data_IF_276124586848
#
_entry.id   IF_276124586848
#
_cell.length_a   1.000
_cell.length_b   1.000
_cell.length_c   1.000
_cell.angle_alpha   90.00
_cell.angle_beta   90.00
_cell.angle_gamma   90.00
#
_symmetry.space_group_name_H-M   'P 1'
#
loop_
_entity.id
_entity.type
_entity.pdbx_description
1 polymer ?
#
# COMPACT_ATOMS: atom_id res chain seq x y z
N UNK A 1 -37.91 -23.16 14.61
CA UNK A 1 -36.52 -22.52 15.87
C UNK A 1 -35.71 -21.84 15.14
N UNK A 2 -34.75 -22.82 13.74
CA UNK A 2 -34.03 -22.20 13.71
C UNK A 2 -33.66 -20.31 13.52
N UNK A 3 -34.17 -19.98 13.09
CA UNK A 3 -33.93 -18.61 12.67
C UNK A 3 -33.43 -17.74 14.04
N UNK A 4 -33.40 -17.80 15.50
CA UNK A 4 -33.51 -16.90 16.49
C UNK A 4 -31.88 -17.56 17.00
N UNK A 5 -31.44 -18.93 16.72
CA UNK A 5 -29.95 -19.43 16.77
C UNK A 5 -29.12 -18.78 15.62
N UNK A 6 -29.31 -18.63 14.51
CA UNK A 6 -28.72 -17.94 13.55
C UNK A 6 -28.63 -16.72 13.42
N UNK A 7 -29.37 -15.92 13.55
CA UNK A 7 -29.19 -14.72 14.29
C UNK A 7 -28.47 -14.32 15.44
N UNK A 8 -28.68 -14.89 16.14
CA UNK A 8 -27.36 -14.78 17.75
C UNK A 8 -25.94 -15.48 17.26
N UNK A 9 -25.67 -16.07 16.66
CA UNK A 9 -24.51 -16.22 15.98
C UNK A 9 -23.99 -15.46 14.85
N UNK A 10 -24.53 -14.47 13.88
CA UNK A 10 -24.52 -13.80 12.91
C UNK A 10 -23.87 -12.04 14.42
N UNK A 11 -24.90 -12.42 15.15
CA UNK A 11 -24.95 -11.34 15.94
C UNK A 11 -23.43 -11.21 16.77
N UNK A 12 -23.13 -12.55 17.41
CA UNK A 12 -21.86 -12.72 17.81
C UNK A 12 -20.65 -12.44 16.98
N UNK A 13 -20.63 -12.58 15.97
CA UNK A 13 -19.37 -12.91 15.19
C UNK A 13 -19.68 -11.11 14.90
N UNK A 14 -20.41 -10.50 14.70
CA UNK A 14 -20.59 -9.50 14.10
C UNK A 14 -20.21 -7.98 15.17
N UNK A 15 -19.61 -9.23 16.39
CA UNK A 15 -19.59 -7.85 17.26
C UNK A 15 -18.07 -8.24 17.67
N UNK A 16 -17.48 -8.95 16.70
CA UNK A 16 -15.88 -8.94 17.48
C UNK A 16 -15.10 -7.72 16.91
N UNK A 17 -14.51 -6.79 17.00
CA UNK A 17 -13.81 -5.84 17.01
C UNK A 17 -12.39 -6.37 16.07
N UNK A 18 -12.23 -5.39 15.45
CA UNK A 18 -10.90 -6.06 14.35
C UNK A 18 -9.98 -4.90 15.24
N UNK A 19 -8.52 -5.53 15.50
CA UNK A 19 -8.12 -4.60 16.17
C UNK A 19 -7.23 -3.40 15.33
N UNK A 20 -7.31 -3.64 13.80
CA UNK A 20 -6.51 -3.06 12.78
C UNK A 20 -7.64 -1.48 12.77
N UNK A 21 -9.10 -1.51 12.52
CA UNK A 21 -9.90 -0.53 12.05
C UNK A 21 -10.38 0.23 13.58
N UNK A 22 -10.10 -0.46 14.42
CA UNK A 22 -11.13 -0.60 15.89
C UNK A 22 -12.59 -0.57 16.02
N UNK A 23 -13.13 -0.95 14.05
CA UNK A 23 -14.54 -1.29 14.65
C UNK A 23 -14.91 -2.33 14.24
N UNK A 24 -16.00 -3.36 14.48
CA UNK A 24 -16.25 -4.32 14.64
C UNK A 24 -16.70 -5.22 13.37
N UNK A 25 -17.11 -6.60 13.08
CA UNK A 25 -16.88 -6.98 11.95
C UNK A 25 -18.22 -6.51 11.13
N UNK A 26 -19.16 -6.31 12.48
CA UNK A 26 -20.57 -6.05 11.27
C UNK A 26 -20.75 -4.71 10.77
N UNK A 27 -19.82 -3.75 11.45
CA UNK A 27 -19.77 -2.25 11.40
C UNK A 27 -18.97 -2.17 10.17
N UNK A 28 -17.84 -2.88 9.80
CA UNK A 28 -16.98 -2.96 8.61
C UNK A 28 -17.39 -3.74 7.74
N UNK A 29 -18.65 -4.46 7.68
CA UNK A 29 -18.95 -5.31 6.48
C UNK A 29 -18.19 -6.71 6.62
N UNK A 30 -17.44 -7.05 7.03
CA UNK A 30 -16.67 -7.71 6.84
C UNK A 30 -17.60 -9.38 6.90
N UNK A 31 -18.72 -9.70 7.24
CA UNK A 31 -19.27 -10.74 7.00
C UNK A 31 -20.39 -10.60 5.92
N UNK A 32 -19.32 -11.90 5.13
CA UNK A 32 -20.07 -12.13 3.38
C UNK A 32 -21.39 -13.06 3.47
N UNK A 33 -20.61 -14.25 4.33
CA UNK A 33 -21.82 -15.59 4.34
C UNK A 33 -21.61 -16.21 6.14
N UNK A 34 -22.92 -16.38 6.41
CA UNK A 34 -22.86 -17.47 7.36
C UNK A 34 -23.73 -18.63 6.90
N UNK A 35 -23.37 -19.90 6.69
CA UNK A 35 -24.09 -20.58 5.93
C UNK A 35 -24.29 -21.96 7.09
N UNK A 36 -25.45 -22.48 7.45
CA UNK A 36 -25.48 -23.82 8.22
C UNK A 36 -25.22 -25.00 6.74
N UNK A 37 -24.52 -25.76 7.28
CA UNK A 37 -24.19 -26.94 6.34
C UNK A 37 -24.84 -28.59 7.18
N UNK A 38 -24.78 -29.07 6.10
CA UNK A 38 -24.82 -30.48 7.10
C UNK A 38 -23.87 -31.05 7.94
N UNK A 39 -22.98 -30.63 7.73
CA UNK A 39 -21.32 -30.98 8.69
C UNK A 39 -20.77 -29.97 9.49
N UNK A 40 -21.67 -28.58 9.52
CA UNK A 40 -21.52 -27.55 10.86
C UNK A 40 -21.53 -26.46 10.20
N UNK A 41 -21.24 -25.24 10.77
CA UNK A 41 -21.07 -23.83 10.13
C UNK A 41 -19.86 -23.52 9.31
N UNK A 42 -20.25 -22.59 8.37
CA UNK A 42 -19.36 -22.08 7.34
C UNK A 42 -20.01 -20.57 7.43
N UNK A 43 -18.21 -19.91 7.46
CA UNK A 43 -18.16 -18.60 7.52
C UNK A 43 -17.07 -17.85 6.97
N UNK A 44 -17.45 -16.77 5.88
CA UNK A 44 -17.18 -16.30 5.38
C UNK A 44 -16.49 -15.01 5.63
N UNK A 45 -15.52 -14.29 5.68
CA UNK A 45 -15.48 -12.83 5.69
C UNK A 45 -14.50 -12.31 4.28
N UNK A 46 -14.80 -11.03 4.12
CA UNK A 46 -13.86 -10.30 3.73
C UNK A 46 -13.49 -9.21 3.99
N UNK A 47 -12.08 -9.04 4.09
CA UNK A 47 -11.26 -7.83 4.93
C UNK A 47 -11.05 -6.72 3.70
N UNK A 48 -11.47 -5.31 3.83
CA UNK A 48 -10.73 -4.23 2.85
C UNK A 48 -9.65 -4.15 2.84
N UNK A 49 -8.49 -4.84 3.39
CA UNK A 49 -7.14 -4.51 3.84
C UNK A 49 -6.88 -6.06 3.62
N UNK A 50 -4.88 -5.72 3.16
CA UNK A 50 -4.27 -7.41 3.80
C UNK A 50 -4.13 -7.34 5.19
N UNK A 51 -3.89 -8.46 5.68
CA UNK A 51 -3.73 -9.14 7.06
C UNK A 51 -3.77 -10.40 7.39
N UNK A 52 -2.79 -10.97 6.21
CA UNK A 52 -2.41 -12.49 6.74
C UNK A 52 -2.32 -13.24 7.85
N UNK A 53 -0.91 -12.12 8.36
CA UNK A 53 -0.64 -12.19 9.75
C UNK A 53 -1.69 -12.28 10.80
N UNK A 54 -2.92 -11.99 10.85
CA UNK A 54 -4.52 -11.81 11.55
C UNK A 54 -5.24 -13.01 11.41
N UNK A 55 -5.59 -13.33 10.29
CA UNK A 55 -6.32 -14.55 9.55
C UNK A 55 -6.24 -15.58 10.86
N UNK A 56 -5.06 -16.08 11.31
CA UNK A 56 -5.36 -17.20 12.49
C UNK A 56 -6.01 -17.04 13.65
N UNK A 57 -5.76 -15.70 14.09
CA UNK A 57 -6.47 -15.41 15.20
C UNK A 57 -7.60 -14.67 14.82
N UNK A 58 -8.22 -14.37 14.18
CA UNK A 58 -9.55 -13.97 13.47
C UNK A 58 -10.01 -15.20 13.59
N UNK A 59 -9.45 -16.67 12.79
CA UNK A 59 -10.71 -17.52 12.91
C UNK A 59 -10.46 -18.31 14.27
N UNK A 60 -9.71 -18.04 15.21
CA UNK A 60 -10.24 -18.62 16.61
C UNK A 60 -11.07 -17.86 17.14
N UNK A 61 -11.16 -16.47 17.11
CA UNK A 61 -12.37 -15.62 17.17
C UNK A 61 -13.21 -15.34 17.02
N UNK A 62 -13.57 -16.18 15.79
CA UNK A 62 -14.79 -16.32 15.24
C UNK A 62 -15.24 -17.76 15.92
N UNK A 63 -14.24 -18.69 15.80
CA UNK A 63 -15.15 -20.17 16.42
C UNK A 63 -15.14 -19.55 18.08
N UNK A 64 -14.62 -18.60 18.89
CA UNK A 64 -15.15 -18.99 19.98
C UNK A 64 -16.30 -18.06 20.37
N UNK A 65 -16.40 -16.94 19.49
CA UNK A 65 -17.82 -16.26 19.64
C UNK A 65 -18.97 -17.20 19.06
N UNK A 66 -19.06 -18.23 17.56
CA UNK A 66 -19.72 -19.13 17.37
C UNK A 66 -20.17 -20.31 18.77
N UNK A 67 -19.06 -20.57 19.51
CA UNK A 67 -19.33 -21.49 20.55
C UNK A 67 -19.90 -20.94 21.39
N UNK A 68 -19.84 -19.89 21.80
CA UNK A 68 -20.46 -18.88 23.16
C UNK A 68 -21.72 -18.52 23.06
N UNK A 69 -22.29 -18.43 21.20
CA UNK A 69 -23.59 -18.25 20.94
C UNK A 69 -24.14 -19.88 21.02
N UNK A 70 -23.57 -20.65 21.38
CA UNK A 70 -24.57 -22.01 21.22
C UNK A 70 -24.21 -23.23 20.24
N UNK A 71 -23.43 -22.87 19.53
CA UNK A 71 -22.81 -23.84 18.49
C UNK A 71 -22.27 -25.03 18.89
N UNK A 72 -21.99 -25.92 18.53
CA UNK A 72 -21.38 -27.41 19.02
C UNK A 72 -20.83 -27.90 18.13
N UNK A 73 -21.35 -27.81 16.65
CA UNK A 73 -20.52 -28.36 15.53
C UNK A 73 -19.29 -27.56 15.24
N UNK A 74 -18.89 -28.37 14.18
CA UNK A 74 -17.21 -27.94 13.48
C UNK A 74 -18.01 -26.31 12.63
N UNK A 75 -16.91 -25.70 12.83
CA UNK A 75 -16.68 -24.31 12.59
C UNK A 75 -15.59 -23.78 10.96
N UNK A 76 -16.05 -23.72 10.48
CA UNK A 76 -15.06 -23.53 8.81
C UNK A 76 -15.17 -22.05 8.60
N UNK A 77 -14.21 -21.24 8.67
CA UNK A 77 -13.94 -20.08 8.54
C UNK A 77 -13.26 -19.90 7.64
N UNK A 78 -13.26 -18.76 6.49
CA UNK A 78 -12.92 -18.47 5.03
C UNK A 78 -12.57 -17.08 5.67
N UNK A 79 -11.22 -16.38 5.00
CA UNK A 79 -11.34 -15.21 4.72
C UNK A 79 -10.66 -14.63 3.58
N UNK A 80 -10.95 -13.70 2.89
CA UNK A 80 -10.34 -13.65 1.88
C UNK A 80 -10.16 -11.68 2.05
N UNK A 81 -9.23 -11.90 1.13
CA UNK A 81 -8.77 -9.80 0.77
C UNK A 81 -9.26 -9.70 -0.40
N UNK A 82 -9.80 -8.32 0.20
CA UNK A 82 -10.72 -7.41 -1.34
C UNK A 82 -10.15 -5.78 -0.97
N UNK A 83 -9.38 -5.34 -1.17
CA UNK A 83 -8.47 -4.31 -0.90
C UNK A 83 -9.38 -3.45 -2.17
N UNK A 84 -9.69 -2.36 -1.31
CA UNK A 84 -10.45 -1.10 -1.41
C UNK A 84 -9.75 -0.19 -2.08
N UNK A 85 -10.29 0.27 -3.55
CA UNK A 85 -9.88 1.07 -4.18
C UNK A 85 -10.16 2.78 -3.25
N UNK A 86 -9.29 3.65 -2.45
CA UNK A 86 -9.14 5.36 -2.10
C UNK A 86 -9.37 6.26 -3.13
N UNK A 87 -10.47 7.02 -2.73
CA UNK A 87 -10.79 8.30 -3.31
C UNK A 87 -8.85 9.06 -3.37
N UNK A 88 -8.09 9.81 -4.63
CA UNK A 88 -7.59 10.37 -4.91
C UNK A 88 -7.93 11.77 -5.49
N UNK A 89 -6.64 12.83 -5.93
CA UNK A 89 -7.26 14.53 -5.71
C UNK A 89 -7.93 14.80 -6.86
N UNK A 90 -8.75 15.74 -6.70
CA UNK A 90 -9.64 15.82 -7.70
C UNK A 90 -8.23 16.40 -9.22
N UNK A 91 -9.40 16.13 -9.93
CA UNK A 91 -8.83 16.08 -11.20
C UNK A 91 -7.53 15.35 -11.86
N UNK A 92 -7.14 14.54 -11.39
CA UNK A 92 -6.17 13.05 -11.06
C UNK A 92 -6.67 12.21 -11.49
N UNK A 93 -5.74 11.59 -13.04
CA UNK A 93 -6.25 10.00 -13.37
C UNK A 93 -5.65 8.77 -12.51
N UNK A 94 -6.75 8.40 -12.31
CA UNK A 94 -6.23 6.91 -11.66
C UNK A 94 -5.40 6.28 -12.85
N UNK A 95 -4.24 5.25 -12.13
CA UNK A 95 -3.34 4.77 -13.26
C UNK A 95 -4.02 3.17 -13.14
N UNK A 96 -3.90 2.63 -14.23
CA UNK A 96 -4.60 1.54 -14.75
C UNK A 96 -3.32 0.57 -14.08
N UNK A 97 -4.56 -0.84 -13.72
CA UNK A 97 -3.87 -1.92 -13.14
C UNK A 97 -3.44 -1.28 -11.75
N UNK A 98 -3.64 -0.20 -11.09
CA UNK A 98 -3.37 0.54 -9.30
C UNK A 98 -4.56 1.06 -8.57
N UNK A 99 -4.98 -0.16 -7.94
CA UNK A 99 -5.88 0.98 -6.88
C UNK A 99 -5.75 1.71 -5.64
N UNK A 100 -4.21 1.73 -4.97
CA UNK A 100 -3.94 2.84 -4.15
C UNK A 100 -2.56 3.01 -4.62
N UNK A 101 -2.09 4.13 -4.07
CA UNK A 101 -0.88 4.51 -4.68
C UNK A 101 -0.56 5.63 -2.96
N UNK A 102 0.39 4.84 -2.79
CA UNK A 102 0.89 5.22 -1.03
C UNK A 102 2.23 6.38 -1.53
N UNK A 103 2.46 7.37 -1.23
CA UNK A 103 3.71 8.42 -1.42
C UNK A 103 4.61 8.15 -0.07
N UNK A 104 5.79 7.14 -0.54
CA UNK A 104 6.61 7.86 0.50
C UNK A 104 7.76 9.21 0.20
N UNK A 105 7.76 10.29 1.42
CA UNK A 105 8.31 11.07 1.58
C UNK A 105 9.24 11.70 2.38
N UNK A 106 10.33 12.68 2.18
CA UNK A 106 11.29 13.24 3.61
C UNK A 106 11.10 15.01 2.91
N UNK A 107 11.50 15.47 4.75
CA UNK A 107 11.59 16.60 4.36
C UNK A 107 13.59 16.82 3.79
N UNK A 108 14.34 16.05 4.29
CA UNK A 108 15.81 15.87 3.91
C UNK A 108 16.09 14.56 3.33
N UNK A 109 17.75 14.28 2.48
CA UNK A 109 18.14 13.01 2.16
C UNK A 109 18.61 12.76 3.51
N UNK A 110 18.94 11.25 3.33
CA UNK A 110 19.68 10.40 4.35
C UNK A 110 19.05 10.12 5.44
N UNK A 111 17.70 10.54 5.76
CA UNK A 111 16.70 9.61 7.22
C UNK A 111 16.27 7.97 6.56
N UNK A 112 16.63 7.34 5.90
CA UNK A 112 16.21 6.45 5.65
C UNK A 112 14.83 6.07 4.89
N UNK A 113 14.29 7.10 3.99
CA UNK A 113 13.15 7.23 3.25
C UNK A 113 13.14 5.52 2.03
N UNK A 114 14.36 5.55 1.33
CA UNK A 114 14.25 4.11 0.59
C UNK A 114 13.87 2.83 1.30
N UNK A 115 14.93 2.82 2.28
CA UNK A 115 14.92 1.74 2.78
C UNK A 115 13.51 1.37 3.57
N UNK A 116 12.43 2.57 4.23
CA UNK A 116 11.14 2.43 4.27
C UNK A 116 10.12 2.33 3.21
N UNK A 117 10.71 2.74 2.20
CA UNK A 117 9.47 2.63 0.99
C UNK A 117 9.30 0.69 0.48
N UNK A 118 11.01 0.62 0.36
CA UNK A 118 10.98 -0.92 0.48
C UNK A 118 10.13 -1.98 1.09
N UNK A 119 10.91 -1.59 2.55
CA UNK A 119 10.26 -2.46 3.37
C UNK A 119 8.70 -2.27 3.93
N UNK A 120 8.00 -0.94 3.03
CA UNK A 120 6.80 -0.88 3.13
C UNK A 120 6.17 -1.94 2.38
N UNK A 121 6.32 -1.75 1.11
CA UNK A 121 6.06 -2.58 -0.19
C UNK A 121 5.97 -4.02 -0.08
N UNK A 122 6.98 -4.43 0.69
CA UNK A 122 7.30 -5.88 1.02
C UNK A 122 6.23 -6.42 2.01
N UNK A 123 6.22 -5.75 3.14
CA UNK A 123 5.30 -5.72 4.27
C UNK A 123 3.39 -5.56 3.78
N UNK A 124 3.70 -5.04 3.35
CA UNK A 124 2.44 -4.91 2.06
C UNK A 124 2.03 -6.53 1.61
N UNK A 125 2.60 -6.96 0.62
CA UNK A 125 3.45 -8.57 0.12
C UNK A 125 3.04 -9.48 1.13
N UNK A 126 3.71 -9.10 2.01
CA UNK A 126 3.96 -10.37 3.04
C UNK A 126 2.34 -10.56 3.74
N UNK A 127 1.41 -9.40 4.00
CA UNK A 127 0.07 -9.25 4.66
C UNK A 127 -0.98 -9.58 3.99
N UNK A 128 -0.43 -10.29 1.83
CA UNK A 128 -0.85 -11.07 1.17
C UNK A 128 -1.58 -9.70 0.32
N UNK A 129 -1.27 -8.68 -0.05
CA UNK A 129 -1.64 -7.94 -0.94
C UNK A 129 -0.31 -7.60 -2.35
N UNK A 130 -1.46 -7.10 -3.83
CA UNK A 130 -0.43 -7.37 -5.03
C UNK A 130 0.39 -5.91 -4.72
N UNK A 131 1.49 -5.79 -4.33
CA UNK A 131 2.17 -4.88 -4.07
C UNK A 131 3.13 -4.03 -5.32
N UNK A 132 3.64 -3.41 -5.54
CA UNK A 132 4.81 -2.72 -6.02
C UNK A 132 5.62 -1.84 -5.68
N UNK A 133 6.49 -0.96 -6.16
CA UNK A 133 6.97 0.09 -5.88
C UNK A 133 7.79 0.87 -7.12
N UNK A 134 7.49 2.17 -7.29
CA UNK A 134 8.26 2.98 -7.98
C UNK A 134 9.32 3.96 -7.60
N UNK A 135 10.80 3.55 -8.02
CA UNK A 135 11.31 4.68 -7.44
C UNK A 135 11.37 6.15 -8.76
N UNK A 136 10.83 7.02 -7.56
CA UNK A 136 10.97 8.14 -8.24
C UNK A 136 12.11 9.02 -7.89
N UNK A 137 13.18 8.59 -7.39
CA UNK A 137 14.38 9.48 -7.45
C UNK A 137 15.43 9.53 -8.33
N UNK A 138 15.32 10.20 -9.42
CA UNK A 138 15.73 10.15 -10.10
C UNK A 138 17.61 10.55 -9.99
N UNK A 139 18.05 11.28 -8.98
CA UNK A 139 19.15 11.84 -8.66
C UNK A 139 20.10 11.07 -7.38
N UNK A 140 19.93 9.90 -7.37
CA UNK A 140 19.62 8.60 -6.65
C UNK A 140 19.09 7.68 -6.68
N UNK A 141 18.83 6.56 -7.47
CA UNK A 141 17.88 5.74 -7.75
C UNK A 141 18.78 4.53 -6.72
N UNK A 142 17.82 4.39 -5.97
CA UNK A 142 18.71 3.06 -4.79
C UNK A 142 17.55 1.81 -5.06
N UNK A 143 15.97 1.84 -5.33
CA UNK A 143 15.63 0.61 -5.12
C UNK A 143 16.11 -0.51 -6.41
N UNK A 144 16.76 -0.15 -7.44
CA UNK A 144 17.27 -1.86 -7.45
C UNK A 144 18.58 -2.19 -7.12
N UNK A 145 19.39 -1.81 -6.37
CA UNK A 145 20.35 -2.44 -5.55
C UNK A 145 19.73 -2.92 -4.14
N UNK A 146 18.76 -2.32 -3.63
CA UNK A 146 17.78 -3.17 -2.54
C UNK A 146 17.21 -4.05 -2.62
N UNK A 147 16.58 -3.69 -3.84
CA UNK A 147 15.63 -5.42 -4.16
C UNK A 147 16.55 -6.55 -5.09
N UNK A 148 18.26 -5.79 -5.01
CA UNK A 148 18.05 -7.60 -5.71
C UNK A 148 18.08 -7.61 -7.55
N UNK A 149 17.70 -6.19 -8.18
CA UNK A 149 17.24 -6.12 -9.39
C UNK A 149 18.25 -5.27 -10.58
N UNK A 150 18.77 -6.78 -11.48
CA UNK A 150 19.56 -6.11 -12.30
C UNK A 150 18.87 -5.99 -13.46
N UNK A 151 19.72 -5.77 -14.59
CA UNK A 151 18.96 -5.81 -16.23
C UNK A 151 17.74 -4.22 -16.36
N UNK A 152 17.65 -4.76 -17.67
CA UNK A 152 16.56 -3.61 -18.03
C UNK A 152 14.97 -4.04 -18.40
N UNK A 153 13.79 -3.33 -18.01
CA UNK A 153 12.90 -4.09 -17.96
C UNK A 153 12.42 -4.46 -19.65
N UNK A 154 11.64 -5.03 -19.92
CA UNK A 154 11.50 -5.25 -21.30
C UNK A 154 10.11 -4.71 -21.88
N UNK A 155 10.11 -4.59 -23.41
CA UNK A 155 8.76 -4.23 -23.97
C UNK A 155 8.45 -5.39 -24.85
N UNK A 156 6.84 -5.16 -25.13
CA UNK A 156 6.76 -5.62 -26.09
C UNK A 156 6.03 -5.41 -27.16
N UNK A 157 5.50 -4.21 -26.93
CA UNK A 157 5.02 -3.51 -28.00
C UNK A 157 5.73 -2.04 -28.07
N UNK A 158 7.23 -2.25 -28.00
CA UNK A 158 8.26 -0.72 -28.11
C UNK A 158 7.85 0.20 -27.50
N UNK A 159 6.51 0.96 -26.56
CA UNK A 159 5.65 1.44 -26.03
C UNK A 159 5.88 1.48 -24.55
N UNK A 160 5.26 0.21 -24.02
CA UNK A 160 5.43 0.34 -22.76
C UNK A 160 6.57 -0.75 -21.94
N UNK A 161 6.61 -0.99 -20.68
CA UNK A 161 7.50 -0.64 -20.03
C UNK A 161 6.81 -2.46 -19.30
N UNK A 162 7.33 -3.92 -19.37
CA UNK A 162 6.92 -4.39 -18.03
C UNK A 162 8.13 -4.45 -16.68
N UNK A 163 7.10 -4.30 -15.80
CA UNK A 163 8.12 -3.88 -14.39
C UNK A 163 8.48 -5.31 -13.99
N UNK A 164 9.90 -4.71 -13.61
CA UNK A 164 10.84 -5.49 -12.81
C UNK A 164 9.99 -6.57 -11.67
N UNK A 165 10.27 -7.53 -11.24
CA UNK A 165 9.82 -8.66 -10.64
C UNK A 165 11.31 -8.89 -9.55
N UNK A 166 10.79 -8.77 -8.34
CA UNK A 166 11.63 -9.29 -6.99
C UNK A 166 11.05 -9.49 -5.77
N UNK A 167 11.26 -10.40 -4.78
CA UNK A 167 10.27 -10.57 -3.22
C UNK A 167 8.89 -10.80 -3.79
N UNK A 168 8.23 -10.86 -5.11
CA UNK A 168 7.15 -10.86 -5.46
C UNK A 168 6.12 -9.72 -5.58
N UNK A 169 6.88 -8.44 -4.92
CA UNK A 169 6.96 -7.47 -5.75
C UNK A 169 6.77 -6.57 -7.30
N UNK A 170 6.16 -5.66 -7.79
CA UNK A 170 6.79 -5.21 -9.38
C UNK A 170 7.42 -3.94 -9.19
N UNK A 171 8.48 -3.48 -9.40
CA UNK A 171 9.37 -3.05 -9.69
C UNK A 171 9.59 -1.91 -10.57
N UNK A 172 9.92 -0.87 -10.34
CA UNK A 172 10.49 -0.01 -11.58
C UNK A 172 10.89 1.40 -10.88
N UNK A 173 12.11 1.69 -11.97
CA UNK A 173 12.96 2.67 -11.39
C UNK A 173 13.46 3.58 -12.60
N UNK A 174 13.96 4.85 -12.52
CA UNK A 174 14.58 5.53 -13.33
C UNK A 174 15.93 4.81 -13.58
N UNK A 175 16.52 4.08 -12.56
CA UNK A 175 17.86 3.21 -12.63
C UNK A 175 18.10 2.11 -13.52
N UNK A 176 16.82 1.60 -13.77
CA UNK A 176 16.80 0.84 -15.37
C UNK A 176 17.27 1.22 -16.23
N UNK A 177 16.98 2.30 -16.58
CA UNK A 177 16.83 2.73 -17.65
C UNK A 177 18.26 3.99 -18.28
N UNK A 178 18.83 4.07 -17.45
CA UNK A 178 19.54 4.63 -17.37
C UNK A 178 21.22 3.84 -17.19
N UNK A 179 22.27 4.29 -17.97
CA UNK A 179 23.32 3.92 -17.70
C UNK A 179 23.96 4.89 -16.30
N UNK A 180 24.85 3.79 -15.50
CA UNK A 180 25.42 4.74 -14.40
C UNK A 180 26.28 5.66 -14.64
N UNK A 181 27.20 5.38 -15.69
CA UNK A 181 28.40 5.96 -16.05
C UNK A 181 27.88 7.31 -17.09
N UNK A 182 26.67 7.03 -17.48
CA UNK A 182 26.54 8.04 -18.07
C UNK A 182 26.11 9.78 -17.52
N UNK A 183 26.55 10.72 -16.98
CA UNK A 183 26.22 12.00 -16.38
C UNK A 183 25.17 12.83 -17.24
N UNK A 184 23.88 12.54 -16.91
CA UNK A 184 22.68 13.60 -17.14
C UNK A 184 22.52 14.58 -16.40
N UNK A 185 22.28 15.85 -17.07
CA UNK A 185 21.48 16.95 -16.38
C UNK A 185 20.30 16.92 -16.16
N UNK A 186 19.85 16.34 -15.05
CA UNK A 186 18.61 16.49 -15.28
C UNK A 186 17.88 18.01 -14.45
N UNK A 187 16.80 18.29 -15.27
CA UNK A 187 15.90 19.68 -14.66
C UNK A 187 15.24 19.16 -14.10
N UNK A 188 14.11 20.00 -13.41
CA UNK A 188 12.88 19.90 -12.88
C UNK A 188 12.07 19.45 -13.83
N UNK A 189 11.40 19.93 -14.69
CA UNK A 189 10.29 19.71 -15.71
C UNK A 189 10.72 18.24 -16.28
N UNK A 190 12.28 17.88 -17.04
CA UNK A 190 12.36 16.63 -16.97
C UNK A 190 12.20 15.44 -16.57
N UNK A 191 12.48 16.28 -14.92
CA UNK A 191 12.12 14.84 -14.16
C UNK A 191 10.98 14.61 -13.98
N UNK A 192 9.95 15.38 -13.88
CA UNK A 192 8.57 15.25 -13.79
C UNK A 192 8.31 14.43 -14.92
N UNK A 193 8.68 14.87 -16.14
CA UNK A 193 8.13 14.02 -16.93
C UNK A 193 8.44 12.93 -17.53
N UNK A 194 9.54 12.56 -17.05
CA UNK A 194 10.36 11.09 -16.88
C UNK A 194 9.78 10.24 -16.05
N UNK A 195 9.31 10.42 -14.88
CA UNK A 195 8.13 9.75 -13.92
C UNK A 195 6.88 9.60 -14.42
N UNK A 196 5.89 10.90 -14.95
CA UNK A 196 4.97 10.40 -15.36
C UNK A 196 4.97 9.56 -16.79
N UNK A 197 5.68 9.37 -17.69
CA UNK A 197 5.88 8.34 -18.21
C UNK A 197 6.39 7.27 -17.86
N UNK A 198 7.35 6.94 -17.07
CA UNK A 198 7.87 5.58 -16.07
C UNK A 198 6.49 5.11 -15.39
N UNK A 199 5.58 6.04 -14.45
CA UNK A 199 4.56 5.86 -14.14
C UNK A 199 3.31 5.00 -14.65
N UNK A 200 3.14 5.89 -15.94
CA UNK A 200 2.01 5.98 -17.30
C UNK A 200 2.52 4.04 -18.39
N UNK A 201 3.41 4.43 -18.35
CA UNK A 201 4.09 3.67 -19.75
C UNK A 201 4.25 2.47 -19.25
N UNK A 202 4.31 1.70 -17.89
CA UNK A 202 4.85 0.74 -16.86
C UNK A 202 3.11 -0.11 -16.77
N UNK A 203 3.71 -1.32 -17.39
CA UNK A 203 2.20 -2.14 -17.14
C UNK A 203 1.99 -2.70 -15.87
N UNK A 204 1.84 -2.07 -15.15
CA UNK A 204 1.27 -2.40 -14.10
C UNK A 204 0.27 -3.49 -13.93
N UNK A 205 0.24 -4.45 -13.00
CA UNK A 205 -0.52 -5.91 -13.12
C UNK A 205 -1.32 -6.19 -11.78
N UNK A 206 -2.38 -5.62 -11.72
CA UNK A 206 -3.98 -5.36 -10.78
C UNK A 206 -3.17 -5.22 -9.69
N UNK A 207 -2.42 -3.83 -9.23
CA UNK A 207 -1.69 -3.67 -7.85
C UNK A 207 -2.74 -3.65 -6.88
N UNK A 208 -2.91 -4.03 -5.55
CA UNK A 208 -3.56 -3.55 -4.42
C UNK A 208 -3.34 -1.95 -4.12
N UNK A 209 -1.62 -1.77 -3.85
CA UNK A 209 -1.00 -0.89 -3.67
C UNK A 209 0.27 -0.74 -4.56
N UNK A 210 0.72 0.79 -5.19
CA UNK A 210 2.28 0.82 -5.47
C UNK A 210 2.55 2.09 -4.55
N UNK A 211 3.34 1.69 -3.65
CA UNK A 211 4.64 2.64 -3.08
C UNK A 211 5.24 3.39 -4.10
N UNK A 212 5.57 4.27 -3.93
CA UNK A 212 6.28 5.41 -4.28
C UNK A 212 7.18 5.61 -3.60
N UNK A 213 8.44 5.93 -3.93
CA UNK A 213 9.93 6.46 -3.41
C UNK A 213 10.09 7.55 -4.07
N UNK A 214 9.60 9.01 -3.52
CA UNK A 214 9.76 10.17 -3.85
C UNK A 214 11.03 10.46 -3.29
N UNK A 215 11.75 11.83 -4.42
CA UNK A 215 13.22 12.24 -4.24
C UNK A 215 13.31 13.13 -2.67
N UNK A 216 13.78 13.36 -2.10
CA UNK A 216 13.68 13.54 -0.89
C UNK A 216 14.19 15.58 -1.09
N UNK A 217 13.50 16.25 0.04
CA UNK A 217 13.16 17.43 0.29
C UNK A 217 11.94 18.07 -0.01
N UNK A 218 11.73 19.13 0.03
CA UNK A 218 10.42 19.56 -0.21
C UNK A 218 10.31 21.04 -1.16
N UNK A 219 11.04 21.03 -2.15
CA UNK A 219 10.80 21.68 -3.59
C UNK A 219 9.99 21.72 -4.45
N UNK A 220 9.94 22.34 -5.57
CA UNK A 220 9.12 22.56 -6.77
C UNK A 220 8.55 20.85 -7.44
N UNK A 221 9.94 20.23 -7.56
CA UNK A 221 9.64 18.78 -8.05
C UNK A 221 8.75 17.77 -7.08
N UNK A 222 8.77 17.90 -6.02
CA UNK A 222 8.08 17.31 -5.09
C UNK A 222 6.78 17.80 -5.40
N UNK A 223 6.46 18.91 -4.88
CA UNK A 223 5.43 19.17 -5.23
C UNK A 223 4.44 18.98 -6.50
N UNK A 224 4.94 19.55 -7.24
CA UNK A 224 4.41 19.01 -9.01
C UNK A 224 4.49 17.25 -8.98
N UNK A 225 5.28 16.35 -8.25
CA UNK A 225 4.77 15.13 -8.53
C UNK A 225 3.44 14.88 -7.74
N UNK A 226 3.36 15.35 -6.59
CA UNK A 226 2.38 14.92 -5.63
C UNK A 226 1.25 15.80 -6.06
N UNK A 227 1.39 16.92 -7.23
CA UNK A 227 -0.44 16.79 -7.38
C UNK A 227 -0.54 16.33 -8.86
N UNK A 228 0.23 15.77 -9.62
CA UNK A 228 0.08 14.81 -11.25
C UNK A 228 -0.29 13.34 -10.81
N UNK A 229 0.19 12.41 -9.41
CA UNK A 229 0.52 11.25 -9.40
C UNK A 229 -0.57 11.43 -8.54
N UNK A 230 -1.84 10.14 -9.00
CA UNK A 230 -2.81 9.53 -8.52
C UNK A 230 -2.86 9.38 -6.66
N UNK A 231 -2.61 9.64 -5.67
CA UNK A 231 -1.73 9.64 -4.40
C UNK A 231 -3.27 9.12 -3.44
N UNK A 232 -3.34 8.09 -2.69
CA UNK A 232 -4.41 7.89 -2.14
C UNK A 232 -3.61 8.20 -0.81
N UNK A 233 -2.25 8.40 0.15
CA UNK A 233 -1.88 8.96 0.71
C UNK A 233 -1.01 8.98 1.02
N UNK A 234 0.13 9.84 1.77
CA UNK A 234 1.42 10.04 1.95
C UNK A 234 2.43 9.64 3.03
N UNK A 235 3.49 9.21 3.47
CA UNK A 235 3.98 8.57 5.08
C UNK A 235 5.37 9.42 4.91
N UNK A 236 5.57 10.45 5.65
CA UNK A 236 6.39 11.09 5.69
C UNK A 236 8.03 10.57 6.80
N UNK A 237 9.06 9.95 6.32
CA UNK A 237 10.33 9.56 7.15
C UNK A 237 10.75 10.75 7.58
N UNK A 238 11.54 10.93 8.55
CA UNK A 238 11.77 11.88 9.60
C UNK A 238 13.24 10.55 10.63
N UNK A 239 13.77 11.90 10.99
CA UNK A 239 14.63 10.98 12.34
C UNK A 239 14.39 12.40 13.40
N UNK A 240 14.91 12.04 14.47
CA UNK A 240 14.33 12.53 15.58
C UNK A 240 15.20 13.71 15.96
N UNK A 241 16.30 14.37 15.10
CA UNK A 241 17.24 15.79 15.79
C UNK A 241 16.19 16.74 14.65
N UNK A 242 16.11 17.79 15.33
CA UNK A 242 15.60 19.02 15.54
C UNK A 242 15.19 19.82 14.32
N UNK A 243 16.51 19.47 13.27
CA UNK A 243 16.63 20.24 12.12
C UNK A 243 15.76 18.90 11.00
N UNK A 244 15.43 17.89 11.01
CA UNK A 244 15.11 16.93 10.61
C UNK A 244 13.41 16.94 10.24
N UNK A 245 12.88 17.75 12.00
CA UNK A 245 11.43 18.01 12.20
C UNK A 245 11.41 18.99 11.62
N UNK A 246 12.05 19.85 11.28
CA UNK A 246 11.40 20.95 10.56
C UNK A 246 11.42 20.82 9.72
N UNK A 247 11.78 20.10 9.01
CA UNK A 247 12.33 19.72 7.61
C UNK A 247 10.59 19.10 7.27
N UNK A 248 10.66 17.79 7.98
CA UNK A 248 9.49 17.19 8.05
C UNK A 248 7.98 18.00 8.26
N UNK A 249 7.99 18.86 8.86
CA UNK A 249 6.80 19.65 9.02
C UNK A 249 6.43 20.38 7.58
N UNK A 250 7.75 20.51 6.96
CA UNK A 250 7.39 21.38 5.61
C UNK A 250 6.82 20.52 4.61
N UNK A 251 7.21 19.06 4.62
CA UNK A 251 6.41 18.03 4.12
C UNK A 251 5.39 17.87 4.04
N UNK A 252 5.35 17.94 5.44
CA UNK A 252 3.55 17.69 5.84
C UNK A 252 2.53 19.09 5.02
N UNK A 253 3.04 20.14 5.29
CA UNK A 253 2.49 21.62 5.08
C UNK A 253 2.25 21.21 3.47
N UNK A 254 3.38 20.88 2.79
CA UNK A 254 3.20 20.53 1.37
C UNK A 254 2.14 19.59 1.00
N UNK A 255 2.08 18.58 1.58
CA UNK A 255 0.88 17.53 1.48
C UNK A 255 -0.51 18.11 1.70
N UNK A 256 -0.50 18.44 2.32
CA UNK A 256 -2.09 19.93 3.00
C UNK A 256 -2.41 20.45 2.30
N UNK A 257 -1.42 21.36 1.37
CA UNK A 257 -1.68 22.32 0.56
C UNK A 257 -2.12 21.78 -0.63
N UNK A 258 -1.70 20.43 -1.41
CA UNK A 258 -2.58 19.68 -2.24
C UNK A 258 -3.39 19.15 -2.11
N UNK A 259 -3.72 18.63 -0.88
CA UNK A 259 -5.06 18.12 -0.53
C UNK A 259 -4.78 16.41 -0.29
N UNK A 260 -3.48 16.22 -0.44
CA UNK A 260 -3.22 14.48 -0.10
C UNK A 260 -3.12 14.05 1.21
N UNK A 261 -3.90 12.84 1.87
CA UNK A 261 -4.43 12.61 3.53
C UNK A 261 -2.69 12.16 3.42
N UNK A 262 -2.00 12.60 5.12
CA UNK A 262 -1.07 12.41 5.25
C UNK A 262 -1.05 11.15 6.54
N UNK A 263 -0.95 10.03 6.07
CA UNK A 263 -0.97 8.52 6.54
C UNK A 263 -0.83 8.68 7.89
N UNK A 264 0.70 8.93 7.93
CA UNK A 264 1.42 9.65 9.60
C UNK A 264 2.92 9.83 8.60
N UNK A 265 3.67 9.92 10.35
CA UNK A 265 4.66 9.97 9.99
C UNK A 265 5.83 9.05 10.65
N UNK A 266 7.10 8.37 10.08
CA UNK A 266 7.77 7.18 10.62
C UNK A 266 9.15 7.95 10.75
N UNK A 267 9.00 8.14 12.46
CA UNK A 267 10.66 8.46 12.80
C UNK A 267 11.30 7.03 12.94
N UNK A 268 12.96 7.37 12.05
CA UNK A 268 13.77 6.12 12.00
C UNK A 268 14.80 6.72 12.42
N UNK A 269 15.70 5.46 12.93
CA UNK A 269 16.93 5.67 13.25
C UNK A 269 17.28 6.93 15.16
N UNK A 270 16.00 6.15 15.73
CA UNK A 270 15.83 6.83 16.80
C UNK A 270 16.60 5.90 18.14
#
# INVERSE_FOLDING_TARGET
>A
MTDSSDEKIKSAIAAITDPHTGTSLGDGKSITEVAVTPTGLEVSLTLGYPANGWHDELKSLVRGAVADAGHSGDVQVAIETAVVAHEVQKGVTPIKGVKNIIAVASGKGGVGKSTVSSNLALALASEGAAAGILDADIYGPSQPRMLGISGRPQTSDGKTLEPMISYEIQAMSIGFLIDEDTPMIWRGPMVTQALEQLLNDTQWRELDYLVIDLPPGTGDTQLTLAQKVPVSGAAIVTTPQDIALLDARKALKMFEKVEIPVLGVIENMS
#
